data_IF_640571813763
#
_entry.id   IF_640571813763
#
_cell.length_a   1.000
_cell.length_b   1.000
_cell.length_c   1.000
_cell.angle_alpha   90.00
_cell.angle_beta   90.00
_cell.angle_gamma   90.00
#
_symmetry.space_group_name_H-M   'P 1'
#
loop_
_entity.id
_entity.type
_entity.pdbx_description
1 polymer ?
#
# COMPACT_ATOMS: atom_id res chain seq x y z
N UNK A 1 -11.87 -2.20 23.57
CA UNK A 1 -12.58 -1.82 22.46
C UNK A 1 -12.16 -0.68 21.55
N UNK A 2 -11.03 -0.54 20.85
CA UNK A 2 -11.17 0.72 20.14
C UNK A 2 -12.37 1.51 19.57
N UNK A 3 -12.55 3.13 19.69
CA UNK A 3 -13.47 3.64 18.60
C UNK A 3 -13.34 3.28 17.63
N UNK A 4 -14.64 3.06 16.93
CA UNK A 4 -14.05 3.20 15.28
C UNK A 4 -14.28 4.86 15.46
N UNK A 5 -13.12 5.04 14.50
CA UNK A 5 -13.15 6.62 13.91
C UNK A 5 -13.40 6.60 12.27
N UNK A 6 -14.38 6.87 11.78
CA UNK A 6 -14.68 6.95 10.10
C UNK A 6 -14.09 7.74 9.55
N UNK A 7 -13.47 7.38 8.65
CA UNK A 7 -12.59 8.43 7.71
C UNK A 7 -13.57 8.62 6.46
N UNK A 8 -13.37 9.89 5.66
CA UNK A 8 -13.60 10.39 4.34
C UNK A 8 -12.66 10.61 3.75
N UNK A 9 -12.55 10.08 2.71
CA UNK A 9 -11.62 10.31 1.66
C UNK A 9 -11.52 11.03 0.47
N UNK A 10 -10.96 11.88 -0.27
CA UNK A 10 -11.29 12.33 -1.83
C UNK A 10 -9.48 12.70 -2.19
N UNK A 11 -9.96 12.01 -3.63
CA UNK A 11 -8.91 11.98 -4.51
C UNK A 11 -9.18 12.85 -5.85
N UNK A 12 -8.44 13.68 -6.51
CA UNK A 12 -8.86 14.34 -8.16
C UNK A 12 -7.23 13.97 -8.55
N UNK A 13 -7.46 14.21 -10.23
CA UNK A 13 -7.02 13.95 -10.99
C UNK A 13 -7.19 14.74 -12.23
N UNK A 14 -6.97 15.57 -12.73
CA UNK A 14 -7.55 16.54 -13.83
C UNK A 14 -9.05 16.88 -13.66
N UNK A 15 -9.57 16.13 -14.71
CA UNK A 15 -11.65 15.76 -14.30
C UNK A 15 -12.04 14.78 -13.73
N UNK A 16 -11.13 14.21 -13.61
CA UNK A 16 -11.73 12.99 -12.53
C UNK A 16 -11.48 13.06 -11.26
N UNK A 17 -12.39 12.14 -10.35
CA UNK A 17 -12.15 12.60 -9.14
C UNK A 17 -13.28 11.32 -8.28
N UNK A 18 -12.45 11.15 -6.97
CA UNK A 18 -13.30 9.99 -6.28
C UNK A 18 -13.69 10.56 -4.70
N UNK A 19 -14.93 10.28 -4.06
CA UNK A 19 -14.92 10.33 -2.67
C UNK A 19 -15.25 8.88 -2.11
N UNK A 20 -14.93 8.59 -0.98
CA UNK A 20 -14.88 7.57 -0.57
C UNK A 20 -15.71 7.40 1.20
N UNK A 21 -16.02 6.68 1.59
CA UNK A 21 -16.07 6.39 3.24
C UNK A 21 -15.81 4.92 3.83
N UNK A 22 -14.90 5.27 4.38
CA UNK A 22 -14.15 4.07 5.19
C UNK A 22 -14.65 4.35 6.77
N UNK A 23 -15.18 2.93 7.21
CA UNK A 23 -15.25 2.56 8.33
C UNK A 23 -14.35 1.40 8.74
N UNK A 24 -13.61 1.50 9.71
CA UNK A 24 -12.35 0.29 10.26
C UNK A 24 -12.95 -0.76 10.59
N UNK A 25 -12.66 -1.82 9.52
CA UNK A 25 -13.26 -3.06 10.13
C UNK A 25 -14.51 -3.69 9.45
N UNK A 26 -15.46 -2.59 9.07
CA UNK A 26 -16.66 -2.71 8.66
C UNK A 26 -16.86 -2.35 6.94
N UNK A 27 -16.03 -1.43 6.47
CA UNK A 27 -16.10 -1.28 5.13
C UNK A 27 -14.81 -1.57 4.41
N UNK A 28 -15.00 -1.74 3.41
CA UNK A 28 -13.30 -2.10 2.60
C UNK A 28 -12.43 -0.72 3.25
N UNK A 29 -11.04 -1.12 3.42
CA UNK A 29 -9.84 -0.15 3.52
C UNK A 29 -9.64 0.23 2.25
N UNK A 30 -8.28 0.84 2.36
CA UNK A 30 -7.49 1.72 1.04
C UNK A 30 -6.81 -0.01 0.56
N UNK A 31 -6.49 -0.89 1.40
CA UNK A 31 -5.58 -2.16 1.02
C UNK A 31 -6.84 -3.07 -0.24
N UNK A 32 -7.90 -3.41 0.80
CA UNK A 32 -9.22 -3.81 -0.15
C UNK A 32 -9.32 -3.43 -1.71
N UNK A 33 -8.88 -1.95 -1.94
CA UNK A 33 -9.28 -1.23 -3.21
C UNK A 33 -7.94 -0.73 -3.68
N UNK A 34 -6.73 -1.64 -2.97
CA UNK A 34 -5.45 -1.06 -4.09
C UNK A 34 -5.52 -1.18 -5.27
N UNK A 35 -6.25 -2.60 -5.84
CA UNK A 35 -6.17 -2.45 -7.41
C UNK A 35 -7.03 -1.28 -7.94
N UNK A 36 -7.78 -0.33 -7.47
CA UNK A 36 -8.49 0.95 -8.08
C UNK A 36 -7.64 2.12 -8.39
N UNK A 37 -6.30 1.76 -7.73
CA UNK A 37 -5.58 3.04 -7.94
C UNK A 37 -4.24 2.57 -9.22
N UNK A 38 -4.07 3.68 -10.32
CA UNK A 38 -3.38 3.38 -11.23
C UNK A 38 -2.37 2.84 -10.97
N UNK A 39 -1.58 2.02 -11.95
CA UNK A 39 0.16 1.08 -11.67
C UNK A 39 0.76 2.76 -11.55
N UNK A 40 1.94 3.15 -11.27
CA UNK A 40 2.54 4.22 -10.96
C UNK A 40 3.92 3.68 -12.06
N UNK A 41 4.18 4.50 -13.35
CA UNK A 41 4.95 5.07 -13.90
C UNK A 41 5.82 4.72 -13.98
N UNK A 42 6.63 3.63 -14.31
CA UNK A 42 8.04 3.65 -13.89
C UNK A 42 8.65 2.93 -15.04
N UNK A 43 9.77 4.06 -15.51
CA UNK A 43 10.21 3.80 -16.98
C UNK A 43 11.64 2.73 -16.28
N UNK A 44 12.30 1.94 -17.33
CA UNK A 44 12.78 0.48 -17.18
C UNK A 44 14.29 1.88 -17.21
N UNK A 45 15.40 1.10 -16.70
CA UNK A 45 16.40 2.13 -16.25
C UNK A 45 17.58 1.54 -17.71
N UNK A 46 17.02 0.32 -17.80
CA UNK A 46 18.16 0.28 -19.12
C UNK A 46 17.18 0.88 -20.67
N UNK A 47 16.02 1.11 -20.73
CA UNK A 47 15.28 2.09 -21.85
C UNK A 47 15.92 3.91 -21.82
N UNK A 48 16.02 3.93 -19.94
CA UNK A 48 16.42 5.51 -20.05
C UNK A 48 17.87 5.37 -20.51
N UNK A 49 18.92 4.48 -20.02
CA UNK A 49 20.17 5.02 -20.45
C UNK A 49 20.54 4.41 -22.00
N UNK A 50 19.77 3.53 -23.17
CA UNK A 50 20.35 2.83 -24.08
C UNK A 50 19.71 3.31 -25.22
N UNK A 51 17.89 2.99 -25.04
CA UNK A 51 16.89 2.75 -26.19
C UNK A 51 15.83 3.98 -25.25
N UNK A 52 16.21 5.18 -25.55
CA UNK A 52 14.73 7.05 -25.05
C UNK A 52 13.97 6.07 -26.37
N UNK A 53 12.55 6.36 -26.12
CA UNK A 53 11.50 6.30 -26.85
C UNK A 53 10.63 6.88 -27.49
N UNK A 54 10.73 7.82 -26.01
CA UNK A 54 9.87 9.15 -26.02
C UNK A 54 10.58 10.62 -25.03
N UNK A 55 10.01 11.75 -25.11
CA UNK A 55 10.47 12.71 -24.47
C UNK A 55 10.71 12.66 -22.83
N UNK A 56 10.23 11.92 -22.65
CA UNK A 56 10.22 11.66 -20.86
C UNK A 56 11.17 10.90 -21.09
N UNK A 57 11.60 9.73 -21.10
CA UNK A 57 12.96 8.74 -21.20
C UNK A 57 14.29 10.07 -21.39
N UNK A 58 14.15 11.02 -22.11
CA UNK A 58 15.42 11.65 -22.51
C UNK A 58 15.33 12.69 -21.22
N UNK A 59 14.36 13.48 -20.70
CA UNK A 59 14.51 14.02 -19.84
C UNK A 59 14.72 13.02 -17.95
N UNK A 60 14.29 11.99 -17.78
CA UNK A 60 14.47 11.07 -17.10
C UNK A 60 16.05 11.00 -17.34
N UNK A 61 16.51 10.45 -18.14
CA UNK A 61 17.99 10.57 -18.35
C UNK A 61 18.87 11.76 -17.91
N UNK A 62 18.37 12.64 -18.30
CA UNK A 62 18.99 14.47 -17.84
C UNK A 62 19.12 14.30 -16.02
N UNK A 63 18.31 13.76 -15.61
CA UNK A 63 17.54 14.14 -14.21
C UNK A 63 18.15 12.77 -13.61
N UNK A 64 18.26 11.72 -13.59
CA UNK A 64 18.78 10.35 -12.79
C UNK A 64 20.23 10.18 -12.86
N UNK A 65 20.90 9.91 -14.71
CA UNK A 65 21.60 9.78 -14.66
C UNK A 65 23.08 11.31 -15.06
N UNK A 66 22.52 11.50 -15.87
CA UNK A 66 23.31 12.50 -16.23
C UNK A 66 24.34 13.92 -15.45
N UNK A 67 23.02 13.95 -14.60
CA UNK A 67 23.23 15.12 -13.13
C UNK A 67 23.84 14.42 -12.38
N UNK A 68 23.93 13.41 -11.82
CA UNK A 68 24.90 12.89 -10.81
C UNK A 68 26.75 12.66 -11.81
N UNK A 69 26.54 12.65 -13.14
CA UNK A 69 28.02 12.50 -13.59
C UNK A 69 28.48 13.74 -13.53
N UNK A 70 27.85 14.85 -14.24
CA UNK A 70 28.38 16.19 -14.54
C UNK A 70 28.35 17.23 -12.99
N UNK A 71 27.05 17.41 -12.27
CA UNK A 71 27.37 17.86 -11.11
C UNK A 71 27.29 16.91 -9.96
N UNK A 72 28.44 16.33 -9.59
CA UNK A 72 28.54 14.94 -8.40
C UNK A 72 28.48 15.65 -7.31
N UNK A 73 28.76 16.81 -6.97
CA UNK A 73 28.48 17.52 -5.85
C UNK A 73 27.43 18.32 -5.28
N UNK A 74 26.25 17.93 -6.23
CA UNK A 74 24.90 18.85 -6.15
C UNK A 74 23.66 17.84 -6.69
N UNK A 75 22.78 18.23 -5.51
CA UNK A 75 21.67 17.55 -5.65
C UNK A 75 20.31 17.64 -6.44
N UNK A 76 19.99 17.16 -7.62
CA UNK A 76 18.91 17.66 -8.39
C UNK A 76 17.68 17.80 -7.16
N UNK A 77 17.03 19.67 -7.30
CA UNK A 77 16.15 19.65 -6.71
C UNK A 77 15.09 20.77 -8.09
N UNK A 78 14.03 19.86 -8.40
CA UNK A 78 12.92 20.28 -9.26
C UNK A 78 12.13 21.58 -8.85
N UNK A 79 12.07 21.93 -7.86
CA UNK A 79 11.54 23.42 -7.25
C UNK A 79 12.83 24.44 -7.74
N UNK A 80 13.95 24.12 -8.48
CA UNK A 80 15.12 25.08 -9.24
C UNK A 80 14.91 25.62 -9.97
N UNK A 81 14.99 26.79 -10.31
CA UNK A 81 14.66 26.79 -11.99
C UNK A 81 15.95 26.94 -13.00
N UNK A 82 17.20 26.80 -12.22
CA UNK A 82 18.24 26.88 -13.15
C UNK A 82 18.27 25.42 -13.17
N UNK A 83 17.78 24.05 -12.12
CA UNK A 83 18.45 22.76 -11.81
C UNK A 83 17.54 22.42 -13.49
N UNK A 84 16.06 22.43 -13.17
CA UNK A 84 15.47 22.03 -14.55
C UNK A 84 15.55 22.61 -15.25
N UNK A 85 16.21 23.99 -16.19
CA UNK A 85 16.37 24.53 -17.01
C UNK A 85 17.78 23.68 -17.70
N UNK A 86 18.64 23.17 -16.72
CA UNK A 86 19.66 22.05 -16.80
C UNK A 86 18.91 21.00 -17.64
N UNK A 87 18.38 20.60 -17.11
CA UNK A 87 17.84 19.08 -17.29
C UNK A 87 16.85 19.24 -18.61
N UNK A 88 16.42 20.52 -18.97
CA UNK A 88 15.34 20.55 -19.71
C UNK A 88 16.61 20.79 -21.17
N UNK A 89 17.56 21.21 -20.96
CA UNK A 89 18.97 21.48 -22.08
C UNK A 89 19.67 20.16 -22.18
N UNK A 90 19.53 19.67 -21.50
CA UNK A 90 20.14 18.11 -21.67
C UNK A 90 19.65 17.15 -22.10
N UNK A 91 17.99 17.25 -21.77
CA UNK A 91 17.27 16.24 -22.59
C UNK A 91 16.97 17.07 -24.04
N UNK A 92 16.62 18.04 -24.31
CA UNK A 92 16.75 18.45 -25.67
C UNK A 92 17.86 18.09 -26.62
N UNK A 93 19.22 17.97 -26.18
CA UNK A 93 20.19 17.33 -26.87
C UNK A 93 19.97 15.98 -26.96
N UNK A 94 20.13 15.16 -26.17
CA UNK A 94 19.46 13.61 -26.07
C UNK A 94 18.32 12.97 -27.11
N UNK A 95 17.44 14.38 -26.90
CA UNK A 95 16.49 14.37 -27.85
C UNK A 95 16.42 14.12 -29.48
N UNK A 96 17.07 15.10 -29.72
CA UNK A 96 18.14 15.85 -31.03
C UNK A 96 19.00 14.41 -31.36
N UNK A 97 19.81 14.06 -30.41
CA UNK A 97 20.35 12.71 -31.25
C UNK A 97 19.68 11.35 -31.22
N UNK A 98 18.50 10.77 -30.32
CA UNK A 98 17.84 9.79 -31.20
C UNK A 98 16.59 10.31 -31.78
N UNK A 99 15.93 11.17 -32.65
CA UNK A 99 15.59 12.48 -33.50
C UNK A 99 13.66 11.43 -32.57
N UNK A 100 14.00 11.82 -31.23
CA UNK A 100 12.55 11.98 -30.66
C UNK A 100 12.33 13.72 -30.36
N UNK A 101 10.82 13.67 -30.49
CA UNK A 101 10.00 14.91 -30.77
C UNK A 101 9.85 15.43 -29.33
N UNK A 102 9.13 16.29 -29.20
CA UNK A 102 8.51 16.64 -27.67
C UNK A 102 8.61 17.12 -26.54
N UNK A 103 10.23 17.50 -26.59
CA UNK A 103 11.31 17.95 -25.51
C UNK A 103 10.96 19.12 -25.04
N UNK A 104 9.39 19.94 -24.26
CA UNK A 104 9.34 21.15 -24.22
C UNK A 104 9.41 21.55 -22.57
N UNK A 105 9.91 22.72 -22.41
CA UNK A 105 10.29 22.89 -20.91
C UNK A 105 9.39 22.90 -19.83
N UNK A 106 7.75 22.83 -20.54
CA UNK A 106 6.34 22.42 -19.53
C UNK A 106 6.32 21.10 -19.12
N UNK A 107 6.86 20.05 -20.52
CA UNK A 107 7.19 18.84 -20.38
C UNK A 107 7.72 18.57 -19.51
N UNK A 108 9.03 18.58 -19.55
CA UNK A 108 10.24 18.82 -18.19
C UNK A 108 9.92 18.60 -16.86
N UNK A 109 9.55 20.16 -16.74
CA UNK A 109 8.68 19.91 -15.33
C UNK A 109 7.46 19.20 -14.75
N UNK A 110 6.88 18.40 -15.75
CA UNK A 110 5.91 17.66 -15.88
C UNK A 110 6.29 16.74 -15.21
N UNK A 111 7.04 15.97 -15.74
CA UNK A 111 8.24 14.65 -15.72
C UNK A 111 8.83 14.54 -14.67
N UNK A 112 9.96 16.03 -14.38
CA UNK A 112 10.42 16.06 -13.24
C UNK A 112 10.20 15.80 -11.58
N UNK A 113 8.42 16.81 -11.98
CA UNK A 113 7.99 16.80 -10.75
C UNK A 113 6.96 15.62 -10.16
N UNK A 114 6.35 15.04 -11.62
CA UNK A 114 5.82 14.22 -11.36
C UNK A 114 3.71 14.76 -11.08
N UNK A 115 3.89 16.17 -12.20
CA UNK A 115 2.87 17.04 -11.50
C UNK A 115 1.85 16.01 -12.07
N UNK A 116 0.48 16.13 -11.16
CA UNK A 116 -0.50 15.75 -11.35
C UNK A 116 -1.53 16.87 -11.39
N UNK A 117 -2.32 16.97 -13.22
CA UNK A 117 -2.67 17.79 -13.58
C UNK A 117 -4.41 18.26 -12.36
N UNK A 118 -4.35 19.27 -11.77
CA UNK A 118 -5.47 19.97 -10.85
C UNK A 118 -6.86 20.97 -11.17
N UNK A 119 -7.74 20.70 -11.25
CA UNK A 119 -8.32 21.28 -11.57
C UNK A 119 -9.55 21.99 -10.60
N UNK A 120 -10.13 23.38 -10.38
CA UNK A 120 -10.70 23.68 -9.25
C UNK A 120 -12.07 23.33 -8.80
N UNK A 121 -12.81 23.09 -9.93
CA UNK A 121 -14.39 22.63 -10.34
C UNK A 121 -14.17 21.43 -9.86
N UNK A 122 -13.05 20.18 -10.84
CA UNK A 122 -13.27 18.90 -10.03
C UNK A 122 -12.82 18.90 -8.41
N UNK A 123 -11.46 19.62 -7.83
CA UNK A 123 -11.50 20.02 -6.46
C UNK A 123 -12.92 20.35 -5.78
N UNK A 124 -13.68 20.83 -5.84
CA UNK A 124 -14.88 21.68 -5.23
C UNK A 124 -15.88 20.02 -5.64
N UNK A 125 -15.93 19.67 -6.34
CA UNK A 125 -16.92 18.40 -6.55
C UNK A 125 -16.42 17.29 -6.04
N UNK A 126 -15.28 16.96 -5.45
CA UNK A 126 -14.92 15.98 -4.49
C UNK A 126 -15.09 16.12 -2.86
N UNK A 127 -14.58 17.74 -2.89
CA UNK A 127 -14.77 18.35 -1.79
C UNK A 127 -16.08 18.08 -0.93
N UNK A 128 -17.11 18.83 -1.93
CA UNK A 128 -18.39 18.57 -1.50
C UNK A 128 -19.33 17.27 -1.48
N UNK A 129 -18.75 16.20 -2.39
CA UNK A 129 -19.08 14.70 -1.79
C UNK A 129 -18.65 14.33 -0.36
N UNK A 130 -17.13 14.64 0.05
CA UNK A 130 -16.48 14.37 1.14
C UNK A 130 -17.01 15.14 2.82
N UNK A 131 -17.42 16.65 2.18
CA UNK A 131 -17.71 17.31 3.06
C UNK A 131 -19.38 16.52 3.59
N UNK A 132 -20.47 16.69 2.11
CA UNK A 132 -21.73 15.83 2.94
C UNK A 132 -21.55 14.44 3.36
N UNK A 133 -20.43 13.90 2.69
CA UNK A 133 -20.70 12.63 3.84
C UNK A 133 -20.73 12.68 5.65
N UNK A 134 -19.43 13.38 5.58
CA UNK A 134 -18.70 13.85 6.94
C UNK A 134 -20.06 14.35 7.93
N UNK A 135 -21.21 15.04 7.01
CA UNK A 135 -22.04 16.11 7.63
C UNK A 135 -23.26 14.81 7.78
N UNK A 136 -23.53 14.13 7.49
CA UNK A 136 -24.46 12.25 6.99
C UNK A 136 -23.78 11.64 8.21
N UNK A 137 -23.13 11.93 8.42
CA UNK A 137 -22.07 11.04 9.73
C UNK A 137 -22.38 11.74 10.93
N UNK A 138 -21.66 13.19 11.31
CA UNK A 138 -22.51 13.61 12.52
C UNK A 138 -23.94 14.06 12.60
N UNK A 139 -24.57 14.30 11.91
CA UNK A 139 -25.70 14.63 12.06
C UNK A 139 -26.82 13.37 12.05
N UNK A 140 -26.76 12.58 11.60
CA UNK A 140 -27.67 11.07 10.71
C UNK A 140 -28.73 11.54 10.51
N UNK A 141 -28.43 12.29 10.06
CA UNK A 141 -30.11 13.06 9.14
C UNK A 141 -30.09 12.03 7.84
N UNK A 142 -29.71 11.69 7.30
CA UNK A 142 -29.73 10.81 6.03
C UNK A 142 -28.62 9.59 6.23
N UNK A 143 -29.33 8.74 5.49
CA UNK A 143 -28.15 7.63 5.33
C UNK A 143 -26.82 7.47 4.58
N UNK A 144 -25.74 7.75 4.67
CA UNK A 144 -24.87 7.48 4.35
C UNK A 144 -24.54 6.93 2.51
N UNK A 145 -23.62 7.11 1.66
CA UNK A 145 -22.89 6.61 0.45
C UNK A 145 -22.86 5.37 1.01
N UNK A 146 -23.04 4.47 -0.02
CA UNK A 146 -22.29 3.14 0.10
C UNK A 146 -21.05 3.12 -0.34
N UNK A 147 -19.95 3.27 0.50
CA UNK A 147 -18.53 3.31 0.19
C UNK A 147 -17.69 4.07 -0.63
N UNK A 148 -18.15 4.02 -1.75
CA UNK A 148 -17.31 4.77 -3.14
C UNK A 148 -18.23 5.44 -3.79
N UNK A 149 -17.82 6.49 -4.68
CA UNK A 149 -18.28 7.43 -5.45
C UNK A 149 -17.12 8.10 -6.74
N UNK A 150 -17.31 7.60 -8.06
CA UNK A 150 -16.25 8.54 -8.64
C UNK A 150 -17.14 9.45 -9.38
N UNK A 151 -16.40 10.40 -10.26
CA UNK A 151 -16.86 11.61 -10.84
C UNK A 151 -15.62 11.54 -12.16
N UNK A 152 -16.82 11.13 -13.58
CA UNK A 152 -16.02 12.34 -14.49
C UNK A 152 -16.45 13.29 -15.23
N UNK A 153 -15.37 14.15 -15.22
CA UNK A 153 -16.27 15.65 -15.76
C UNK A 153 -15.47 15.76 -17.87
N UNK A 154 -15.09 14.47 -18.18
CA UNK A 154 -14.27 14.50 -19.46
C UNK A 154 -15.65 14.99 -20.47
N UNK A 155 -16.20 14.26 -20.72
CA UNK A 155 -17.43 14.24 -21.87
C UNK A 155 -18.82 14.45 -21.03
N UNK A 156 -19.14 15.82 -20.33
CA UNK A 156 -20.02 16.05 -19.16
C UNK A 156 -19.97 15.46 -17.77
N UNK A 157 -21.06 15.60 -17.04
CA UNK A 157 -20.92 15.24 -15.83
C UNK A 157 -21.76 14.03 -15.90
N UNK A 158 -20.42 12.83 -15.23
CA UNK A 158 -20.52 11.85 -15.08
C UNK A 158 -20.22 11.62 -13.67
N UNK A 159 -21.45 10.47 -13.01
CA UNK A 159 -20.74 9.73 -11.12
C UNK A 159 -21.31 9.00 -11.41
N UNK A 160 -20.75 7.87 -10.73
CA UNK A 160 -20.90 6.22 -10.36
C UNK A 160 -21.07 5.66 -9.12
N UNK A 161 -21.85 5.51 -7.97
CA UNK A 161 -21.56 4.80 -7.00
C UNK A 161 -21.49 3.46 -6.64
N UNK A 162 -20.51 3.08 -5.94
CA UNK A 162 -20.63 1.44 -6.23
C UNK A 162 -20.19 1.52 -5.09
N UNK A 163 -20.53 0.15 -4.10
CA UNK A 163 -20.21 -0.94 -2.75
C UNK A 163 -19.58 -1.37 -3.13
N UNK A 164 -17.65 -0.97 -2.87
CA UNK A 164 -16.86 -2.46 -2.76
C UNK A 164 -17.07 -3.53 -1.69
N UNK A 165 -16.57 -4.53 -1.77
CA UNK A 165 -16.82 -5.51 -0.93
C UNK A 165 -15.54 -5.51 -0.28
N UNK A 166 -15.58 -5.79 1.05
CA UNK A 166 -14.53 -5.56 2.15
C UNK A 166 -13.59 -7.30 2.06
N UNK A 167 -12.01 -7.18 2.09
CA UNK A 167 -11.93 -8.62 1.67
C UNK A 167 -11.49 -9.23 2.78
N UNK A 168 -11.78 -10.34 3.40
CA UNK A 168 -11.98 -10.88 4.86
C UNK A 168 -10.28 -11.34 4.99
N UNK A 169 -9.57 -11.51 3.83
CA UNK A 169 -8.21 -12.05 3.72
C UNK A 169 -7.33 -10.83 4.03
N UNK A 170 -8.17 -9.48 4.17
CA UNK A 170 -7.59 -7.88 4.13
C UNK A 170 -5.89 -8.06 5.44
N UNK A 171 -4.76 -7.72 4.54
CA UNK A 171 -3.81 -7.53 5.99
C UNK A 171 -3.61 -6.78 6.80
N UNK A 172 -4.59 -5.50 6.36
CA UNK A 172 -4.82 -4.48 7.43
C UNK A 172 -6.38 -4.13 8.02
N UNK A 173 -7.38 -4.35 7.44
CA UNK A 173 -8.43 -4.24 8.14
C UNK A 173 -9.41 -6.07 8.34
N UNK A 174 -8.58 -6.52 7.61
CA UNK A 174 -9.32 -7.95 8.37
C UNK A 174 -8.70 -8.40 10.06
N UNK A 175 -9.00 -9.56 10.68
CA UNK A 175 -9.02 -10.10 11.78
C UNK A 175 -7.57 -10.89 11.66
N UNK A 176 -6.82 -11.12 10.14
CA UNK A 176 -6.05 -11.49 9.71
C UNK A 176 -6.50 -13.04 9.12
N UNK A 177 -5.60 -13.66 8.36
CA UNK A 177 -5.47 -14.59 7.80
C UNK A 177 -5.80 -15.89 8.29
N UNK A 178 -6.88 -16.50 8.16
CA UNK A 178 -7.06 -18.32 8.90
C UNK A 178 -6.62 -19.00 8.28
N UNK A 179 -5.83 -19.92 9.41
CA UNK A 179 -4.77 -20.92 8.99
C UNK A 179 -4.93 -22.00 10.04
N UNK A 180 -5.11 -23.15 9.48
CA UNK A 180 -5.65 -24.42 10.65
C UNK A 180 -4.28 -25.67 10.72
N UNK A 181 -4.13 -25.72 11.59
CA UNK A 181 -2.54 -26.71 11.81
C UNK A 181 -2.93 -27.59 12.82
N UNK A 182 -2.28 -28.98 12.91
CA UNK A 182 -1.91 -29.86 14.30
C UNK A 182 -1.82 -28.99 15.34
N UNK A 183 -1.97 -29.37 16.60
CA UNK A 183 -1.85 -28.85 18.29
C UNK A 183 -0.24 -29.36 18.23
N UNK A 184 0.29 -30.24 17.24
CA UNK A 184 1.91 -30.42 17.56
C UNK A 184 2.73 -29.83 15.87
N UNK A 185 1.78 -29.08 15.71
CA UNK A 185 2.78 -28.61 14.50
C UNK A 185 4.23 -27.24 14.98
N UNK A 186 5.45 -27.66 14.49
CA UNK A 186 6.15 -26.53 14.68
C UNK A 186 6.49 -25.34 14.03
N UNK A 187 7.28 -24.73 15.00
CA UNK A 187 7.13 -23.41 13.84
C UNK A 187 7.55 -23.40 12.47
N UNK A 188 8.80 -23.89 12.53
CA UNK A 188 9.14 -24.02 10.97
C UNK A 188 7.99 -23.89 9.80
N UNK A 189 7.83 -25.63 10.06
CA UNK A 189 6.26 -25.52 9.29
C UNK A 189 4.92 -24.46 8.86
N UNK A 190 4.93 -23.86 10.15
CA UNK A 190 3.72 -22.69 9.70
C UNK A 190 4.63 -21.82 9.10
N UNK A 191 6.13 -21.58 9.38
CA UNK A 191 7.09 -20.61 8.01
C UNK A 191 6.76 -21.24 7.11
N UNK A 192 6.90 -22.45 6.51
CA UNK A 192 6.53 -23.22 5.26
C UNK A 192 5.24 -22.72 4.20
N UNK A 193 4.63 -23.02 5.47
CA UNK A 193 3.16 -22.81 4.55
C UNK A 193 2.78 -21.55 4.78
N UNK A 194 3.51 -20.41 5.10
CA UNK A 194 3.80 -19.51 5.16
C UNK A 194 3.93 -18.90 3.50
N UNK A 195 5.10 -19.39 3.08
CA UNK A 195 5.85 -19.07 2.28
C UNK A 195 5.10 -19.97 1.22
N UNK A 196 4.59 -20.86 1.42
CA UNK A 196 3.80 -21.69 0.31
C UNK A 196 2.86 -20.84 -0.36
N UNK A 197 1.54 -20.39 1.10
CA UNK A 197 0.04 -19.50 0.64
C UNK A 197 0.23 -18.34 -0.02
N UNK A 198 1.95 -17.72 -0.16
CA UNK A 198 1.95 -16.32 -0.29
C UNK A 198 2.78 -16.59 -1.08
N UNK A 199 3.55 -16.72 -2.15
CA UNK A 199 4.68 -16.99 -2.66
C UNK A 199 5.21 -16.00 -3.50
N UNK A 200 4.03 -14.92 -3.72
CA UNK A 200 4.27 -13.51 -4.48
C UNK A 200 4.69 -12.83 -3.17
N UNK A 201 4.63 -12.56 -2.08
CA UNK A 201 4.46 -11.61 -0.69
C UNK A 201 5.77 -12.20 -0.19
N UNK A 202 5.77 -13.55 0.17
CA UNK A 202 6.60 -14.48 1.27
C UNK A 202 7.73 -14.82 0.96
N UNK A 203 9.09 -15.08 1.15
CA UNK A 203 10.29 -15.66 0.48
C UNK A 203 10.81 -16.12 1.97
N UNK A 204 11.43 -15.15 2.71
CA UNK A 204 12.41 -15.28 4.01
C UNK A 204 11.34 -14.52 4.97
N UNK A 205 10.45 -14.99 5.77
CA UNK A 205 9.61 -14.73 7.17
C UNK A 205 10.27 -14.57 8.07
N UNK A 206 9.95 -13.61 8.85
CA UNK A 206 10.12 -13.11 10.71
C UNK A 206 8.94 -13.51 10.89
N UNK A 207 8.52 -14.18 12.00
CA UNK A 207 7.03 -14.79 12.55
C UNK A 207 7.18 -13.62 14.01
N UNK A 208 6.35 -13.02 14.92
CA UNK A 208 6.57 -12.19 16.46
C UNK A 208 4.89 -12.56 16.79
N UNK A 209 4.88 -13.12 17.70
CA UNK A 209 3.35 -13.05 18.48
C UNK A 209 3.57 -11.50 19.41
N UNK A 210 2.24 -10.92 19.48
CA UNK A 210 1.92 -9.53 20.43
C UNK A 210 2.22 -10.00 21.70
N UNK A 211 2.27 -11.17 22.45
CA UNK A 211 2.35 -11.44 23.78
C UNK A 211 3.70 -12.80 24.04
N UNK A 212 4.28 -13.29 22.93
CA UNK A 212 5.63 -13.95 23.39
C UNK A 212 7.03 -13.37 22.61
N UNK A 213 6.66 -12.30 22.09
CA UNK A 213 7.67 -11.22 21.11
C UNK A 213 8.13 -11.77 19.95
N UNK A 214 9.24 -11.76 19.74
CA UNK A 214 9.73 -12.70 18.44
C UNK A 214 10.06 -13.97 18.67
N UNK A 215 8.77 -14.69 17.92
CA UNK A 215 9.02 -16.22 17.46
C UNK A 215 10.51 -16.59 16.86
N UNK A 216 10.63 -15.87 15.64
CA UNK A 216 11.63 -16.48 14.84
C UNK A 216 11.67 -15.19 14.19
N UNK A 217 13.32 -14.25 13.94
CA UNK A 217 13.49 -13.18 12.84
C UNK A 217 14.56 -13.23 12.37
N UNK A 218 14.80 -12.83 11.23
CA UNK A 218 15.92 -13.41 10.03
C UNK A 218 16.67 -11.82 10.46
N UNK A 219 17.89 -12.04 10.18
CA UNK A 219 19.24 -11.22 10.46
C UNK A 219 19.43 -10.98 12.10
N UNK A 220 19.17 -9.83 12.67
CA UNK A 220 20.25 -9.46 13.40
C UNK A 220 19.59 -10.83 14.97
N UNK A 221 18.43 -11.03 14.96
CA UNK A 221 18.76 -12.10 15.97
C UNK A 221 18.41 -13.62 16.01
N UNK A 222 18.93 -13.81 14.06
CA UNK A 222 18.09 -15.05 14.15
C UNK A 222 19.21 -16.20 14.54
N UNK A 223 20.58 -16.35 15.16
CA UNK A 223 20.91 -16.91 15.76
C UNK A 223 20.11 -17.48 17.21
N UNK A 224 19.70 -16.74 17.95
CA UNK A 224 18.94 -16.59 18.97
C UNK A 224 17.87 -17.10 18.81
N UNK A 225 16.91 -16.89 17.65
CA UNK A 225 15.44 -17.48 17.80
C UNK A 225 15.40 -18.36 16.53
N UNK A 226 16.56 -18.74 16.18
CA UNK A 226 16.68 -20.36 14.86
C UNK A 226 16.18 -21.35 15.93
N UNK A 227 16.55 -21.66 17.21
CA UNK A 227 16.28 -22.90 17.51
C UNK A 227 15.15 -23.08 17.69
N UNK A 228 13.83 -21.95 18.10
CA UNK A 228 12.54 -22.29 17.96
C UNK A 228 11.74 -23.21 16.82
N UNK A 229 12.48 -22.72 15.84
CA UNK A 229 11.90 -23.44 14.32
C UNK A 229 11.34 -24.87 14.62
N UNK A 230 12.41 -25.38 15.81
CA UNK A 230 11.81 -26.99 16.16
C UNK A 230 10.85 -27.35 16.69
N UNK A 231 10.79 -26.03 17.67
CA UNK A 231 9.62 -26.16 18.96
C UNK A 231 8.08 -26.04 18.38
N UNK A 232 7.12 -26.89 19.10
CA UNK A 232 6.17 -26.92 18.91
C UNK A 232 5.49 -24.88 18.73
N UNK A 233 4.88 -24.76 18.03
CA UNK A 233 3.97 -23.52 18.39
C UNK A 233 3.32 -23.19 19.81
N UNK A 234 2.76 -24.18 20.05
CA UNK A 234 2.20 -24.34 21.53
C UNK A 234 2.71 -24.48 22.32
N UNK A 235 4.19 -24.65 22.75
CA UNK A 235 4.88 -24.26 23.40
C UNK A 235 5.82 -22.71 23.26
N UNK A 236 5.84 -22.06 22.38
CA UNK A 236 5.99 -20.98 22.26
C UNK A 236 5.30 -19.60 22.65
N UNK A 237 4.19 -19.79 22.49
CA UNK A 237 3.01 -18.68 22.94
C UNK A 237 2.36 -19.42 23.89
N UNK A 238 3.11 -19.19 25.62
CA UNK A 238 2.21 -19.61 26.38
C UNK A 238 0.55 -18.88 26.70
N UNK A 239 -0.50 -19.67 27.11
CA UNK A 239 -2.17 -19.37 27.17
C UNK A 239 -1.43 -17.50 27.61
N UNK A 240 -2.02 -16.77 27.15
CA UNK A 240 -2.61 -15.47 28.27
C UNK A 240 -3.68 -15.50 29.11
N UNK A 241 -3.39 -15.25 30.61
CA UNK A 241 -4.05 -15.21 31.68
C UNK A 241 -4.57 -14.48 32.04
N UNK A 242 -4.81 -13.30 30.93
CA UNK A 242 -5.62 -11.43 31.10
C UNK A 242 -6.71 -11.96 30.19
N UNK A 243 -7.90 -12.88 30.14
CA UNK A 243 -9.00 -12.54 29.19
C UNK A 243 -9.52 -11.57 29.65
N UNK A 244 -9.44 -10.64 30.61
CA UNK A 244 -10.89 -9.35 30.88
C UNK A 244 -10.50 -8.45 30.19
N UNK A 245 -10.65 -8.30 28.97
CA UNK A 245 -10.41 -7.06 27.29
C UNK A 245 -11.55 -7.41 26.92
N UNK A 246 -12.28 -8.23 26.29
CA UNK A 246 -13.48 -8.63 25.74
C UNK A 246 -13.42 -8.45 24.43
N UNK A 247 -12.38 -9.59 23.76
CA UNK A 247 -12.58 -9.65 22.58
C UNK A 247 -12.28 -11.72 22.32
N UNK A 248 -12.35 -12.03 23.45
CA UNK A 248 -12.28 -13.86 23.47
C UNK A 248 -13.67 -14.04 22.78
N UNK A 249 -13.54 -14.21 20.97
CA UNK A 249 -14.55 -15.36 20.80
C UNK A 249 -13.36 -16.78 20.77
N UNK A 250 -14.31 -16.99 21.71
CA UNK A 250 -13.98 -18.42 22.11
C UNK A 250 -14.67 -19.33 20.44
N UNK A 251 -13.48 -19.87 19.98
CA UNK A 251 -14.27 -20.87 18.82
C UNK A 251 -15.51 -21.50 18.96
N UNK A 252 -16.56 -21.06 17.24
CA UNK A 252 -17.83 -21.52 17.63
C UNK A 252 -17.96 -23.47 18.04
N UNK A 253 -16.72 -23.63 17.70
CA UNK A 253 -16.38 -25.50 18.58
C UNK A 253 -15.14 -24.86 19.71
N UNK A 254 -15.19 -25.42 20.61
CA UNK A 254 -15.01 -25.56 21.91
C UNK A 254 -13.55 -26.27 21.91
N UNK A 255 -13.05 -26.64 21.07
CA UNK A 255 -11.41 -27.44 20.91
C UNK A 255 -10.17 -27.23 20.24
N UNK A 256 -10.42 -26.23 19.40
CA UNK A 256 -9.26 -25.26 18.89
C UNK A 256 -8.59 -24.56 19.40
N UNK A 257 -7.56 -23.89 19.87
CA UNK A 257 -6.35 -23.63 20.07
C UNK A 257 -5.96 -22.31 19.61
N UNK A 258 -6.37 -20.85 19.97
CA UNK A 258 -6.07 -19.70 18.75
C UNK A 258 -4.78 -18.72 18.80
N UNK A 259 -4.09 -19.19 18.19
CA UNK A 259 -2.64 -18.20 18.24
C UNK A 259 -2.61 -17.08 17.06
N UNK A 260 -2.39 -16.19 17.57
CA UNK A 260 -2.24 -14.96 16.42
C UNK A 260 -0.51 -14.19 16.59
N UNK A 261 -0.60 -14.25 15.13
CA UNK A 261 1.19 -14.28 14.70
C UNK A 261 0.76 -12.71 13.88
N UNK A 262 2.33 -12.21 13.75
CA UNK A 262 2.61 -11.46 13.26
C UNK A 262 3.63 -11.58 11.97
N UNK A 263 3.52 -11.97 10.67
CA UNK A 263 4.55 -12.34 9.53
C UNK A 263 4.95 -11.07 9.11
N UNK A 264 6.34 -10.72 8.74
CA UNK A 264 7.07 -9.84 8.38
C UNK A 264 8.17 -10.71 7.09
N UNK A 265 8.38 -9.65 5.78
CA UNK A 265 9.23 -10.42 5.10
C UNK A 265 9.91 -8.72 4.35
N UNK A 266 11.47 -8.94 4.30
CA UNK A 266 11.58 -7.88 3.55
C UNK A 266 10.50 -7.50 1.83
N UNK A 267 10.13 -8.83 1.54
CA UNK A 267 9.37 -8.24 0.27
C UNK A 267 7.99 -7.79 0.39
N UNK A 268 7.40 -8.10 1.97
CA UNK A 268 6.13 -7.51 2.05
C UNK A 268 6.09 -5.98 2.63
N UNK A 269 5.38 -4.90 2.01
CA UNK A 269 5.48 -3.59 2.07
C UNK A 269 4.82 -3.73 3.86
N UNK A 270 4.03 -4.82 4.11
CA UNK A 270 3.73 -4.64 5.67
C UNK A 270 3.19 -5.38 6.51
N UNK A 271 3.42 -5.64 7.34
CA UNK A 271 3.33 -7.35 8.37
C UNK A 271 1.68 -7.51 7.82
N UNK A 272 1.41 -9.12 7.58
CA UNK A 272 0.69 -9.92 7.69
C UNK A 272 0.32 -10.30 8.70
N UNK A 273 -1.02 -10.51 9.27
CA UNK A 273 -1.17 -11.17 10.46
C UNK A 273 -2.38 -12.53 10.06
N UNK A 274 -2.07 -13.66 10.88
CA UNK A 274 -2.02 -15.08 11.15
C UNK A 274 -2.88 -15.18 11.87
N UNK A 275 -4.01 -15.84 11.83
CA UNK A 275 -5.25 -16.50 13.01
C UNK A 275 -4.63 -18.00 12.98
N UNK A 276 -3.84 -18.41 13.51
CA UNK A 276 -3.72 -20.17 13.86
C UNK A 276 -4.21 -20.42 14.26
N UNK A 277 -5.53 -21.68 14.15
CA UNK A 277 -6.10 -22.33 15.00
C UNK A 277 -5.27 -23.60 14.92
N UNK A 278 -5.14 -24.18 16.40
CA UNK A 278 -4.44 -25.53 16.82
C UNK A 278 -5.50 -26.66 16.80
N UNK A 279 -6.04 -27.47 15.89
CA UNK A 279 -6.72 -28.69 16.64
C UNK A 279 -5.88 -29.83 16.83
#
# INVERSE_FOLDING_TARGET
REPIKPMVDGGTEGFKGHARVIYPGITPCFECTRWLFPPQKGFPLCTIAETPRCAAHCVEYARLIQWGKERPNETFDGDVQEHVAWVYERAKIRAEAHEIEGVTYRHTLGVVKNIIPAIPSTNAIVAAACALEVFKMVTMAVKGMNNFMMYNGREGVYTHTVAYEKDDECPACSPGVRVEFSRDVALGDVVDACVKKFPNQCEKPSVSSATAGHLYMRGVFEEETRANLGKKLVDLVPDDADDDAGAGTAAEDGTARRIDLEVNDKKMKRSLRLRVFLK
#
